data_IF_818216918222
#
_entry.id   IF_818216918222
#
_cell.length_a   1.000
_cell.length_b   1.000
_cell.length_c   1.000
_cell.angle_alpha   90.00
_cell.angle_beta   90.00
_cell.angle_gamma   90.00
#
_symmetry.space_group_name_H-M   'P 1'
#
loop_
_entity.id
_entity.type
_entity.pdbx_description
1 polymer ?
#
# COMPACT_ATOMS: atom_id res chain seq x y z
N UNK A 1 -16.45 -16.97 5.72
CA UNK A 1 -16.64 -16.65 7.06
C UNK A 1 -15.18 -15.38 7.47
N UNK A 2 -14.39 -15.83 7.31
CA UNK A 2 -13.10 -14.74 7.10
C UNK A 2 -13.26 -13.49 6.26
N UNK A 3 -13.51 -13.81 5.47
CA UNK A 3 -14.23 -11.92 4.38
C UNK A 3 -15.25 -11.55 4.98
N UNK A 4 -15.94 -12.10 5.46
CA UNK A 4 -17.73 -11.82 6.20
C UNK A 4 -17.15 -10.97 7.22
N UNK A 5 -16.28 -11.72 8.45
CA UNK A 5 -15.62 -10.95 9.52
C UNK A 5 -14.74 -9.33 9.19
N UNK A 6 -14.26 -9.43 8.65
CA UNK A 6 -13.92 -7.99 8.18
C UNK A 6 -14.48 -7.14 7.75
N UNK A 7 -15.15 -7.81 6.70
CA UNK A 7 -16.16 -6.79 6.43
C UNK A 7 -17.32 -5.92 7.31
N UNK A 8 -17.47 -6.80 8.79
CA UNK A 8 -17.98 -6.72 9.81
C UNK A 8 -17.29 -5.52 10.42
N UNK A 9 -15.54 -5.67 10.75
CA UNK A 9 -15.23 -5.40 10.74
C UNK A 9 -15.59 -3.20 10.51
N UNK A 10 -15.05 -3.46 9.26
CA UNK A 10 -14.91 -2.41 8.74
C UNK A 10 -16.48 -1.33 8.71
N UNK A 11 -17.52 -2.09 8.81
CA UNK A 11 -18.84 -1.74 9.13
C UNK A 11 -19.23 -0.79 10.46
N UNK A 12 -18.19 -1.73 11.46
CA UNK A 12 -18.56 -1.15 12.72
C UNK A 12 -17.27 -0.32 13.00
N UNK A 13 -16.08 0.40 12.29
CA UNK A 13 -15.00 1.07 11.69
C UNK A 13 -15.90 2.48 11.21
N UNK A 14 -16.83 2.01 10.41
CA UNK A 14 -17.65 3.10 10.17
C UNK A 14 -18.57 3.59 10.75
N UNK A 15 -19.59 2.78 11.69
CA UNK A 15 -20.06 3.18 12.71
C UNK A 15 -19.20 3.89 14.03
N UNK A 16 -17.99 3.60 14.25
CA UNK A 16 -17.51 4.81 14.93
C UNK A 16 -17.08 5.56 15.00
N UNK A 17 -17.06 6.19 13.88
CA UNK A 17 -16.84 7.81 13.24
C UNK A 17 -17.89 8.61 13.47
N UNK A 18 -19.70 7.98 13.72
CA UNK A 18 -20.73 8.73 14.57
C UNK A 18 -20.31 8.90 15.66
N UNK A 19 -19.98 9.82 16.24
CA UNK A 19 -19.67 10.59 17.42
C UNK A 19 -21.25 11.29 17.97
N UNK A 20 -21.82 11.00 18.31
CA UNK A 20 -22.68 12.10 18.88
C UNK A 20 -22.10 13.25 20.07
N UNK A 21 -21.21 13.49 20.52
CA UNK A 21 -20.86 14.16 20.95
C UNK A 21 -20.13 15.53 19.87
N UNK A 22 -19.60 15.22 18.85
CA UNK A 22 -19.43 15.96 17.55
C UNK A 22 -20.88 16.32 16.80
N UNK A 23 -21.80 15.48 17.23
CA UNK A 23 -22.90 15.91 16.09
C UNK A 23 -23.98 16.76 17.23
N UNK A 24 -23.30 16.79 18.84
CA UNK A 24 -24.36 17.77 19.66
C UNK A 24 -23.67 19.32 19.36
N UNK A 25 -22.12 19.00 19.08
CA UNK A 25 -21.28 20.13 19.09
C UNK A 25 -21.30 21.33 17.70
N UNK A 26 -21.73 20.03 16.90
CA UNK A 26 -21.76 20.82 15.23
C UNK A 26 -23.19 21.42 15.34
N UNK A 27 -24.53 20.82 16.21
CA UNK A 27 -25.79 21.65 15.84
C UNK A 27 -26.01 22.35 16.82
N UNK A 28 -24.68 22.54 17.79
CA UNK A 28 -24.95 24.05 18.48
C UNK A 28 -24.64 24.85 17.86
N UNK A 29 -25.54 26.76 17.61
CA UNK A 29 -25.17 27.32 16.81
C UNK A 29 -24.22 28.00 17.59
N UNK A 30 -22.93 28.13 17.91
CA UNK A 30 -22.09 28.97 19.09
C UNK A 30 -22.28 30.57 19.01
N UNK A 31 -23.07 31.34 17.83
CA UNK A 31 -23.36 32.50 17.84
C UNK A 31 -24.43 32.67 18.52
N UNK A 32 -25.07 32.08 19.48
CA UNK A 32 -26.34 32.48 20.34
C UNK A 32 -25.79 32.51 21.73
N UNK A 33 -24.56 31.66 21.92
CA UNK A 33 -24.27 30.54 22.94
C UNK A 33 -22.72 31.61 23.88
N UNK A 34 -22.43 32.62 24.23
CA UNK A 34 -21.07 33.14 24.52
C UNK A 34 -20.48 31.90 25.33
N UNK A 35 -19.73 30.78 24.77
CA UNK A 35 -19.03 30.01 25.42
C UNK A 35 -17.43 30.13 26.01
N UNK A 36 -17.09 30.27 26.73
CA UNK A 36 -15.39 30.58 26.51
C UNK A 36 -14.36 29.41 26.27
N UNK A 37 -13.33 29.44 25.84
CA UNK A 37 -12.42 28.14 25.01
C UNK A 37 -12.35 26.94 26.08
N UNK A 38 -12.23 28.11 27.28
CA UNK A 38 -11.93 27.16 28.47
C UNK A 38 -13.45 25.47 28.80
N UNK A 39 -14.31 26.29 28.51
CA UNK A 39 -15.98 25.62 28.60
C UNK A 39 -15.83 24.40 27.59
N UNK A 40 -15.38 24.53 26.41
CA UNK A 40 -15.23 24.01 25.90
C UNK A 40 -14.01 22.68 25.55
N UNK A 41 -12.65 23.09 25.80
CA UNK A 41 -11.93 21.97 26.68
C UNK A 41 -12.11 21.36 27.66
N UNK A 42 -13.28 21.67 28.88
CA UNK A 42 -13.42 21.04 29.93
C UNK A 42 -14.76 20.38 29.79
N UNK A 43 -15.30 20.12 28.78
CA UNK A 43 -16.86 19.53 27.98
C UNK A 43 -15.45 18.59 27.43
N UNK A 44 -14.38 18.77 26.30
CA UNK A 44 -14.33 17.71 25.57
C UNK A 44 -12.85 16.65 26.96
N UNK A 45 -12.60 17.36 27.59
CA UNK A 45 -11.82 16.44 28.38
C UNK A 45 -12.93 15.56 29.14
N UNK A 46 -14.18 15.91 29.56
CA UNK A 46 -14.90 14.93 29.88
C UNK A 46 -15.34 14.13 29.08
N UNK A 47 -15.52 14.40 27.76
CA UNK A 47 -15.92 13.64 26.77
C UNK A 47 -14.85 12.36 26.71
N UNK A 48 -13.66 12.11 27.45
CA UNK A 48 -12.71 11.08 27.23
C UNK A 48 -12.33 10.34 28.22
N UNK A 49 -12.97 11.15 29.30
CA UNK A 49 -12.72 10.08 30.55
C UNK A 49 -14.10 9.29 30.82
N UNK A 50 -15.08 9.49 29.76
CA UNK A 50 -16.10 8.54 29.55
C UNK A 50 -15.46 7.15 29.55
N UNK A 51 -16.37 6.48 30.39
CA UNK A 51 -16.24 4.74 29.75
C UNK A 51 -16.48 4.19 27.86
N UNK A 52 -15.85 3.58 27.91
CA UNK A 52 -15.46 3.10 26.29
C UNK A 52 -17.12 2.48 26.06
N UNK A 53 -17.44 3.14 24.69
CA UNK A 53 -18.43 2.91 24.59
C UNK A 53 -18.34 1.12 23.88
N UNK A 54 -19.81 0.44 23.91
CA UNK A 54 -19.60 -0.38 22.83
C UNK A 54 -19.01 -0.99 21.91
N UNK A 55 -19.37 -0.22 20.93
CA UNK A 55 -17.95 0.05 19.21
C UNK A 55 -16.66 -0.35 19.92
N UNK A 56 -16.15 0.80 20.65
CA UNK A 56 -15.27 0.56 20.78
C UNK A 56 -14.56 -0.32 21.49
N UNK A 57 -15.03 -1.41 22.57
CA UNK A 57 -15.06 -2.48 22.74
C UNK A 57 -15.11 -3.85 22.10
N UNK A 58 -15.84 -3.49 21.06
CA UNK A 58 -15.88 -4.71 20.22
C UNK A 58 -14.90 -4.65 19.05
N UNK A 59 -14.54 -3.19 18.60
CA UNK A 59 -12.93 -2.57 18.04
C UNK A 59 -11.79 -3.44 18.91
N UNK A 60 -11.84 -3.38 20.20
CA UNK A 60 -10.81 -4.02 20.71
C UNK A 60 -10.67 -5.44 20.84
N UNK A 61 -12.10 -6.00 21.33
CA UNK A 61 -12.19 -7.26 21.02
C UNK A 61 -11.79 -8.08 19.69
N UNK A 62 -11.65 -7.09 18.54
CA UNK A 62 -11.54 -7.30 17.20
C UNK A 62 -9.74 -7.19 17.33
N UNK A 63 -8.65 -6.12 17.76
CA UNK A 63 -7.51 -5.83 17.20
C UNK A 63 -7.20 -7.31 18.29
N UNK A 64 -7.47 -7.28 19.31
CA UNK A 64 -6.72 -8.74 20.22
C UNK A 64 -7.06 -9.36 19.34
N UNK A 65 -8.07 -10.43 18.44
CA UNK A 65 -8.23 -11.64 17.84
C UNK A 65 -7.88 -11.68 16.62
N UNK A 66 -7.12 -9.97 15.90
CA UNK A 66 -6.06 -10.01 14.77
C UNK A 66 -4.93 -10.55 15.77
N UNK A 67 -4.45 -9.86 16.45
CA UNK A 67 -3.10 -10.26 17.49
C UNK A 67 -2.60 -12.11 17.38
N UNK A 68 -3.62 -12.72 18.09
CA UNK A 68 -4.03 -13.66 18.41
C UNK A 68 -3.74 -14.84 17.20
N UNK A 69 -4.50 -14.38 15.76
CA UNK A 69 -4.15 -14.50 14.26
C UNK A 69 -2.64 -14.07 13.99
N UNK A 70 -2.15 -13.37 14.25
CA UNK A 70 -0.59 -13.02 13.35
C UNK A 70 0.04 -13.11 14.72
N UNK A 71 0.17 -13.57 15.23
CA UNK A 71 1.11 -14.23 16.48
C UNK A 71 1.23 -15.48 16.21
N UNK A 72 -0.06 -16.51 15.92
CA UNK A 72 -0.28 -17.82 15.25
C UNK A 72 0.54 -17.64 14.26
N UNK A 73 0.25 -17.26 12.89
CA UNK A 73 0.79 -17.39 11.58
C UNK A 73 2.48 -17.09 11.56
N UNK A 74 3.06 -15.86 12.79
CA UNK A 74 3.95 -15.83 12.53
C UNK A 74 5.16 -16.74 13.68
N UNK A 75 4.13 -18.20 13.96
CA UNK A 75 4.62 -19.39 14.53
C UNK A 75 4.73 -20.11 14.04
N UNK A 76 3.59 -20.41 13.54
CA UNK A 76 3.85 -21.47 11.96
C UNK A 76 4.76 -21.10 10.74
N UNK A 77 4.47 -19.98 10.39
CA UNK A 77 5.36 -20.03 9.18
C UNK A 77 7.01 -19.36 9.25
N UNK A 78 6.83 -18.94 10.57
CA UNK A 78 8.63 -18.62 10.82
C UNK A 78 8.73 -17.11 10.26
N UNK A 79 9.40 -16.24 11.02
CA UNK A 79 9.35 -14.32 11.23
C UNK A 79 9.96 -14.31 9.34
N UNK A 80 10.94 -15.51 8.86
CA UNK A 80 12.14 -15.19 7.69
C UNK A 80 10.30 -14.98 6.32
N UNK A 81 9.53 -15.87 6.40
CA UNK A 81 8.77 -16.41 5.54
C UNK A 81 7.63 -15.42 5.84
N UNK A 82 7.27 -15.29 6.96
CA UNK A 82 6.10 -14.54 7.32
C UNK A 82 6.28 -13.15 6.20
N UNK A 83 7.68 -12.32 6.47
CA UNK A 83 8.00 -10.94 6.05
C UNK A 83 8.46 -10.74 4.56
N UNK A 84 8.60 -11.92 4.25
CA UNK A 84 8.30 -11.99 2.75
C UNK A 84 7.19 -11.56 2.08
N UNK A 85 5.84 -12.07 2.29
CA UNK A 85 5.01 -11.47 1.74
C UNK A 85 4.60 -10.12 2.29
N UNK A 86 4.44 -9.97 0.96
CA UNK A 86 3.91 -7.60 1.48
C UNK A 86 2.67 -7.84 2.09
N UNK A 87 1.70 -8.75 1.72
CA UNK A 87 0.03 -8.61 2.31
C UNK A 87 0.27 -8.98 4.09
N UNK A 88 1.25 -9.67 4.88
CA UNK A 88 1.64 -10.18 5.76
C UNK A 88 2.34 -8.79 6.49
N UNK A 89 3.24 -8.07 6.25
CA UNK A 89 3.79 -7.08 6.19
C UNK A 89 2.57 -5.90 6.70
N UNK A 90 1.50 -5.65 5.46
CA UNK A 90 0.74 -4.76 5.55
C UNK A 90 -0.20 -5.01 6.45
N UNK A 91 -0.87 -6.56 6.69
CA UNK A 91 -1.11 -6.80 8.16
C UNK A 91 -1.06 -6.52 9.50
N UNK A 92 1.06 -6.84 9.39
CA UNK A 92 1.82 -6.50 10.77
C UNK A 92 1.71 -4.99 11.29
N UNK A 93 1.77 -4.22 10.32
CA UNK A 93 2.38 -2.66 10.25
C UNK A 93 0.60 -2.26 10.78
N UNK A 94 -0.49 -2.36 9.93
CA UNK A 94 -1.57 -2.13 10.64
C UNK A 94 -2.04 -2.38 12.16
N UNK A 95 -1.75 -3.34 12.70
CA UNK A 95 -1.32 -4.27 14.03
C UNK A 95 -0.80 -3.51 14.72
N UNK A 96 -0.02 -2.86 14.36
CA UNK A 96 1.16 -2.12 15.15
C UNK A 96 0.15 -0.63 15.41
N UNK A 97 -0.41 -0.14 14.46
CA UNK A 97 -0.72 1.42 14.25
C UNK A 97 -2.28 1.24 15.12
N UNK A 98 -3.09 -0.17 14.98
CA UNK A 98 -3.64 0.01 16.44
C UNK A 98 -3.39 -0.74 17.65
N UNK A 99 -2.39 -1.29 18.12
CA UNK A 99 -1.58 -1.38 19.60
C UNK A 99 -1.12 0.04 19.56
N UNK A 100 -0.63 0.95 18.74
CA UNK A 100 -0.09 2.57 19.31
C UNK A 100 -1.69 3.32 19.91
N UNK A 101 -2.77 3.33 18.52
CA UNK A 101 -3.84 3.69 19.28
C UNK A 101 -4.43 3.19 20.53
N UNK A 102 -4.19 2.30 20.91
CA UNK A 102 -4.95 1.53 22.63
C UNK A 102 -3.91 2.17 23.37
N UNK A 103 -2.35 2.09 22.92
CA UNK A 103 -1.61 2.37 24.14
C UNK A 103 -2.23 3.60 24.83
N UNK A 104 -1.76 4.42 23.84
CA UNK A 104 -1.75 6.23 23.17
C UNK A 104 -3.37 6.67 24.21
N UNK A 105 -4.25 5.91 23.70
CA UNK A 105 -5.54 6.19 23.92
C UNK A 105 -6.17 5.68 25.83
N UNK A 106 -4.87 4.65 26.25
CA UNK A 106 -4.98 4.30 27.57
C UNK A 106 -4.41 5.70 28.33
N UNK A 107 -3.17 6.09 27.72
CA UNK A 107 -2.29 6.85 28.89
C UNK A 107 -3.08 8.39 28.63
N UNK A 108 -3.60 8.91 27.83
CA UNK A 108 -4.63 9.64 27.50
C UNK A 108 -5.92 9.80 28.27
N UNK A 109 -6.45 8.66 28.52
CA UNK A 109 -7.39 8.54 29.46
C UNK A 109 -7.27 8.79 30.53
N UNK A 110 -6.34 7.91 30.82
CA UNK A 110 -5.28 8.52 32.64
C UNK A 110 -5.51 9.95 32.68
N UNK A 111 -4.41 10.44 31.97
CA UNK A 111 -3.70 11.88 32.14
C UNK A 111 -5.40 12.80 32.14
N UNK A 112 -6.38 12.13 31.54
CA UNK A 112 -7.38 13.18 31.65
C UNK A 112 -8.40 13.28 32.42
N UNK A 113 -8.04 11.50 33.32
CA UNK A 113 -8.63 11.71 34.47
C UNK A 113 -8.28 12.40 35.64
N UNK A 114 -6.85 12.09 36.05
CA UNK A 114 -5.55 13.00 36.68
C UNK A 114 -6.30 14.70 36.64
N UNK A 115 -6.14 15.08 35.27
CA UNK A 115 -6.90 16.51 35.16
C UNK A 115 -8.29 16.93 35.60
N UNK A 116 -9.22 15.99 35.28
CA UNK A 116 -10.61 16.04 35.79
C UNK A 116 -11.17 16.32 36.96
N UNK A 117 -10.05 15.50 38.25
CA UNK A 117 -10.28 15.38 39.30
C UNK A 117 -9.30 16.44 40.09
N UNK A 118 -8.47 17.16 39.61
CA UNK A 118 -7.53 18.02 40.13
C UNK A 118 -8.30 19.48 39.67
N UNK A 119 -9.38 19.63 38.64
CA UNK A 119 -9.76 21.05 38.19
C UNK A 119 -11.38 20.91 38.79
N UNK A 120 -11.57 19.46 39.11
CA UNK A 120 -13.19 19.87 39.92
C UNK A 120 -14.23 19.66 38.33
N UNK A 121 -13.65 19.16 37.14
CA UNK A 121 -14.52 19.61 36.17
C UNK A 121 -15.83 18.79 35.80
N UNK A 122 -15.67 17.35 36.77
CA UNK A 122 -17.25 16.77 36.57
C UNK A 122 -18.17 17.25 37.25
N UNK A 123 -17.77 18.16 38.18
CA UNK A 123 -18.83 19.02 39.04
C UNK A 123 -19.28 20.24 37.76
N UNK A 124 -18.97 20.77 36.88
CA UNK A 124 -18.77 21.81 36.01
C UNK A 124 -19.57 21.38 35.10
N UNK A 125 -19.23 20.55 34.62
CA UNK A 125 -20.10 19.79 32.68
C UNK A 125 -21.46 19.74 33.23
N UNK A 126 -22.16 19.01 34.08
CA UNK A 126 -23.59 19.21 34.10
C UNK A 126 -24.28 20.29 34.33
N UNK A 127 -23.86 21.58 34.60
CA UNK A 127 -23.87 23.19 34.20
C UNK A 127 -23.81 23.37 32.82
N UNK A 128 -22.65 23.39 32.51
CA UNK A 128 -22.30 23.46 30.98
C UNK A 128 -23.23 22.95 29.93
N UNK A 129 -23.13 21.72 30.35
CA UNK A 129 -24.87 21.02 29.39
C UNK A 129 -25.81 21.55 29.78
N UNK A 130 -26.36 21.65 30.74
CA UNK A 130 -27.38 22.64 30.64
C UNK A 130 -27.43 23.96 30.31
N UNK A 131 -26.73 24.78 30.52
CA UNK A 131 -26.45 26.20 29.33
C UNK A 131 -26.61 25.67 28.23
N UNK A 132 -25.82 25.05 27.41
CA UNK A 132 -25.98 24.03 25.97
C UNK A 132 -27.06 23.84 25.83
N UNK A 133 -27.88 23.27 26.30
CA UNK A 133 -29.29 22.57 26.29
C UNK A 133 -30.16 23.47 26.47
N UNK A 134 -30.21 24.71 27.16
CA UNK A 134 -31.16 25.42 27.49
C UNK A 134 -31.28 26.80 26.86
N UNK A 135 -31.50 26.87 25.29
CA UNK A 135 -31.71 27.55 24.87
C UNK A 135 -33.54 27.82 24.76
N UNK A 136 -33.81 28.11 26.09
CA UNK A 136 -35.38 28.22 26.59
C UNK A 136 -36.09 27.85 28.09
N UNK A 137 -35.91 28.52 28.85
CA UNK A 137 -37.31 28.90 29.89
C UNK A 137 -36.07 29.67 31.13
N UNK A 138 -37.26 30.97 31.19
CA UNK A 138 -37.46 31.58 32.55
C UNK A 138 -36.56 31.44 33.57
N UNK A 139 -36.02 32.29 34.40
CA UNK A 139 -36.10 33.04 36.04
C UNK A 139 -36.58 31.72 36.78
N UNK A 140 -35.46 31.38 37.56
CA UNK A 140 -35.89 31.44 39.32
C UNK A 140 -34.97 32.13 40.10
N UNK A 141 -35.73 33.38 40.70
CA UNK A 141 -34.64 33.60 42.23
C UNK A 141 -34.97 32.49 42.85
N UNK A 142 -33.72 32.97 43.81
CA UNK A 142 -33.99 32.31 45.68
C UNK A 142 -33.31 33.26 46.14
N UNK A 143 -34.32 34.44 47.31
CA UNK A 143 -34.32 35.54 47.96
C UNK A 143 -33.13 34.54 49.38
N UNK A 144 -32.74 35.12 50.34
CA UNK A 144 -32.48 35.31 51.69
C UNK A 144 -31.65 34.24 52.01
N UNK A 145 -30.52 34.16 52.78
CA UNK A 145 -30.05 33.59 53.98
C UNK A 145 -29.07 34.70 54.93
N UNK A 146 -29.25 35.09 55.60
CA UNK A 146 -28.97 36.07 56.80
C UNK A 146 -27.15 35.58 56.81
N UNK A 147 -26.98 36.80 57.65
CA UNK A 147 -25.57 37.49 57.93
C UNK A 147 -25.24 36.70 59.80
N UNK A 148 -23.80 35.89 59.47
CA UNK A 148 -22.81 36.86 60.41
C UNK A 148 -21.94 35.91 60.42
N UNK A 149 -20.55 36.46 61.18
CA UNK A 149 -19.49 36.85 60.24
C UNK A 149 -18.06 36.31 61.01
N UNK A 150 -16.94 36.72 59.56
CA UNK A 150 -15.30 36.53 60.26
C UNK A 150 -15.09 35.19 59.74
N UNK A 151 -14.37 35.53 58.19
CA UNK A 151 -13.07 34.94 58.32
C UNK A 151 -12.30 35.63 57.35
N UNK A 152 -11.67 36.74 57.41
CA UNK A 152 -10.44 37.58 56.09
C UNK A 152 -9.95 36.67 56.05
N UNK A 153 -9.90 35.96 54.64
CA UNK A 153 -9.16 35.24 53.59
C UNK A 153 -8.54 36.22 52.47
N UNK A 154 -7.90 37.15 52.57
CA UNK A 154 -7.46 37.50 51.59
C UNK A 154 -6.58 36.33 51.18
N UNK A 155 -6.88 35.64 49.85
CA UNK A 155 -6.33 35.00 49.02
C UNK A 155 -6.89 35.49 47.83
N UNK A 156 -5.16 36.35 47.60
CA UNK A 156 -5.17 36.57 46.19
C UNK A 156 -5.14 35.48 45.33
N UNK A 157 -5.92 34.48 45.04
CA UNK A 157 -6.52 33.82 43.69
C UNK A 157 -6.57 34.64 42.54
N UNK A 158 -5.84 35.21 41.88
CA UNK A 158 -5.62 35.11 40.67
C UNK A 158 -5.16 33.78 40.51
N UNK A 159 -6.53 32.97 39.88
CA UNK A 159 -6.63 31.84 38.97
C UNK A 159 -6.23 32.18 37.49
N UNK A 160 -4.70 31.94 37.90
CA UNK A 160 -4.11 31.88 36.57
C UNK A 160 -4.46 31.00 36.12
N UNK A 161 -5.75 31.23 35.09
CA UNK A 161 -6.56 30.39 34.03
C UNK A 161 -4.99 29.88 32.98
N UNK A 162 -4.56 28.54 33.69
CA UNK A 162 -3.60 28.22 32.40
C UNK A 162 -4.32 27.29 31.30
N UNK A 163 -4.70 28.22 30.40
CA UNK A 163 -5.30 27.73 28.84
C UNK A 163 -4.20 26.46 29.10
N UNK A 164 -4.81 25.04 28.84
CA UNK A 164 -4.78 23.74 28.69
C UNK A 164 -4.43 23.87 27.45
N UNK A 165 -2.72 24.15 26.82
CA UNK A 165 -2.76 24.41 25.13
C UNK A 165 -2.64 22.72 25.01
N UNK A 166 -3.16 22.54 23.50
CA UNK A 166 -2.79 20.81 23.32
C UNK A 166 -1.86 20.25 23.06
N UNK A 167 -0.48 21.11 23.76
CA UNK A 167 0.90 20.17 24.34
C UNK A 167 0.14 18.99 25.20
N UNK A 168 -0.84 19.47 26.11
CA UNK A 168 -0.51 17.92 27.09
C UNK A 168 -1.42 17.39 26.47
N UNK A 169 -2.24 16.92 25.54
CA UNK A 169 -2.94 16.00 24.56
C UNK A 169 -2.04 15.41 23.92
N UNK A 170 -1.35 15.85 23.51
CA UNK A 170 -0.20 14.74 22.66
C UNK A 170 -0.45 13.53 22.69
N UNK A 171 -0.51 12.71 23.67
CA UNK A 171 -1.26 10.89 23.37
C UNK A 171 -1.97 10.53 22.85
N UNK A 172 -3.13 11.83 22.92
CA UNK A 172 -4.49 11.80 22.41
C UNK A 172 -4.11 11.93 21.36
N UNK A 173 -3.67 12.69 20.54
CA UNK A 173 -3.69 13.12 18.73
C UNK A 173 -2.96 12.21 18.28
N UNK A 174 -1.73 11.40 18.90
CA UNK A 174 -1.24 10.53 18.00
C UNK A 174 -2.22 8.99 18.03
N UNK A 175 -2.96 9.19 19.61
CA UNK A 175 -3.49 7.95 18.99
C UNK A 175 -4.46 7.66 18.24
N UNK A 176 -5.71 9.17 17.37
CA UNK A 176 -6.51 9.13 16.65
C UNK A 176 -5.67 9.69 15.58
N UNK A 177 -4.78 10.09 15.06
CA UNK A 177 -3.93 9.36 14.23
C UNK A 177 -3.60 8.56 13.64
N UNK A 178 -3.09 7.98 14.62
CA UNK A 178 -2.37 6.47 14.65
C UNK A 178 -3.93 5.47 14.15
N UNK A 179 -5.40 5.54 14.98
CA UNK A 179 -6.39 4.93 14.85
C UNK A 179 -7.25 5.17 12.76
N UNK A 180 -6.79 6.58 12.23
CA UNK A 180 -7.07 6.93 11.43
C UNK A 180 -6.14 6.33 10.02
N UNK A 181 -5.05 6.32 9.99
CA UNK A 181 -4.26 5.78 9.05
C UNK A 181 -4.56 4.01 9.50
N UNK A 182 -4.47 3.67 10.66
CA UNK A 182 -5.02 2.19 10.69
C UNK A 182 -6.50 1.72 9.92
N UNK A 183 -7.41 2.58 10.03
CA UNK A 183 -8.28 2.38 9.27
C UNK A 183 -8.40 2.61 8.08
N UNK A 184 -7.55 3.20 7.02
CA UNK A 184 -7.62 3.38 5.73
C UNK A 184 -6.58 1.99 5.23
N UNK A 185 -5.27 1.33 6.16
CA UNK A 185 -5.02 0.51 5.89
C UNK A 185 -5.93 -0.73 6.05
N UNK A 186 -6.34 -0.64 7.07
CA UNK A 186 -7.82 -1.92 6.54
C UNK A 186 -8.80 -2.03 5.69
N UNK A 187 -8.73 -0.95 5.50
CA UNK A 187 -9.79 -0.72 4.20
C UNK A 187 -9.16 -1.08 2.90
N UNK A 188 -8.04 -0.73 2.67
CA UNK A 188 -6.94 -1.22 1.76
C UNK A 188 -6.86 -3.08 1.92
N UNK A 189 -6.71 -3.54 3.36
CA UNK A 189 -6.56 -5.10 3.20
C UNK A 189 -7.73 -5.50 2.19
N UNK A 190 -8.84 -5.07 2.10
CA UNK A 190 -10.15 -5.30 1.11
C UNK A 190 -9.34 -5.76 -0.08
N UNK A 191 -7.81 -4.83 -1.07
CA UNK A 191 -7.44 -5.80 -2.03
C UNK A 191 -7.21 -7.18 -2.15
N UNK A 192 -6.56 -7.58 -0.80
CA UNK A 192 -6.52 -9.14 -0.67
C UNK A 192 -7.71 -10.17 -0.92
N UNK A 193 -8.50 -9.74 -0.01
CA UNK A 193 -9.70 -10.41 -0.58
C UNK A 193 -10.50 -10.49 -2.15
N UNK A 194 -10.08 -9.38 -2.64
CA UNK A 194 -10.38 -8.83 -4.48
C UNK A 194 -9.29 -9.93 -5.13
N UNK A 195 -8.55 -10.21 -4.56
CA UNK A 195 -7.74 -11.82 -5.56
C UNK A 195 -8.14 -12.75 -5.44
N UNK A 196 -9.09 -13.57 -4.77
CA UNK A 196 -9.67 -14.50 -5.11
C UNK A 196 -10.91 -14.30 -5.69
N UNK A 197 -11.17 -12.98 -6.66
CA UNK A 197 -12.09 -13.06 -7.88
C UNK A 197 -11.14 -13.49 -9.18
N UNK A 198 -12.17 -13.83 -10.12
CA UNK A 198 -11.71 -14.42 -10.97
C UNK A 198 -11.61 -12.61 -12.11
N UNK A 199 -11.92 -11.82 -12.29
CA UNK A 199 -12.45 -10.48 -12.65
C UNK A 199 -11.24 -9.81 -12.35
N UNK A 200 -11.11 -9.53 -10.89
CA UNK A 200 -10.25 -8.67 -10.17
C UNK A 200 -8.54 -9.39 -9.90
N UNK A 201 -8.71 -10.54 -9.65
CA UNK A 201 -7.65 -11.03 -9.54
C UNK A 201 -6.57 -10.40 -10.05
N UNK A 202 -6.46 -11.10 -11.74
CA UNK A 202 -5.09 -10.50 -12.77
C UNK A 202 -5.11 -9.43 -12.64
N UNK A 203 -5.72 -8.54 -12.87
CA UNK A 203 -5.71 -6.87 -12.50
C UNK A 203 -4.97 -6.50 -11.61
N UNK A 204 -4.85 -7.14 -10.25
CA UNK A 204 -4.46 -6.64 -9.24
C UNK A 204 -2.99 -7.83 -8.69
N UNK A 205 -2.89 -8.73 -9.31
CA UNK A 205 -1.47 -9.21 -9.26
C UNK A 205 -0.89 -8.10 -10.54
N UNK A 206 -1.01 -8.31 -11.69
CA UNK A 206 -0.57 -6.81 -12.50
C UNK A 206 0.06 -5.91 -11.94
N UNK A 207 -1.11 -5.41 -11.04
CA UNK A 207 -0.65 -3.80 -10.38
C UNK A 207 0.53 -3.87 -9.27
N UNK A 208 0.08 -5.15 -8.45
CA UNK A 208 1.04 -5.05 -7.83
C UNK A 208 2.61 -5.66 -8.26
N UNK A 209 2.58 -6.38 -9.33
CA UNK A 209 3.45 -6.64 -10.13
C UNK A 209 4.57 -5.38 -10.87
N UNK A 210 3.86 -4.17 -11.56
CA UNK A 210 4.65 -3.01 -11.56
C UNK A 210 4.71 -2.33 -10.67
N UNK A 211 4.35 -2.57 -9.18
CA UNK A 211 4.56 -1.54 -7.82
C UNK A 211 5.93 -1.30 -7.53
N UNK A 212 6.83 -2.87 -7.84
CA UNK A 212 8.46 -2.62 -7.88
C UNK A 212 9.16 -1.73 -8.70
N UNK A 213 8.82 -1.71 -10.12
CA UNK A 213 9.47 -1.05 -11.11
C UNK A 213 9.08 0.65 -10.90
N UNK A 214 7.55 0.92 -10.40
CA UNK A 214 7.67 2.03 -9.41
C UNK A 214 8.06 2.77 -8.43
N UNK A 215 8.26 1.78 -7.52
CA UNK A 215 9.02 2.10 -6.35
C UNK A 215 10.32 2.47 -6.67
N UNK A 216 11.32 2.14 -7.66
CA UNK A 216 12.49 2.48 -8.39
C UNK A 216 12.51 3.76 -8.77
N UNK A 217 11.40 4.31 -9.95
CA UNK A 217 11.05 5.43 -10.58
C UNK A 217 11.18 6.61 -9.31
N UNK A 218 9.96 6.29 -7.95
CA UNK A 218 9.65 7.23 -6.96
C UNK A 218 11.00 7.13 -6.30
N UNK A 219 12.13 6.33 -6.42
CA UNK A 219 13.36 6.97 -5.07
C UNK A 219 14.52 7.35 -6.24
N UNK A 220 14.56 8.01 -7.73
CA UNK A 220 14.69 8.80 -8.62
C UNK A 220 14.13 10.47 -7.89
N UNK A 221 12.62 10.35 -8.34
CA UNK A 221 11.95 11.43 -7.81
C UNK A 221 12.41 11.85 -6.61
N UNK A 222 11.89 10.86 -4.83
CA UNK A 222 12.74 11.58 -3.97
C UNK A 222 14.11 12.32 -3.91
N UNK A 223 15.04 11.57 -4.81
CA UNK A 223 16.53 11.99 -5.07
C UNK A 223 16.30 13.66 -5.56
N UNK A 224 15.35 14.24 -6.80
CA UNK A 224 15.04 15.16 -7.34
C UNK A 224 14.19 15.78 -6.01
N UNK A 225 13.30 15.56 -5.79
CA UNK A 225 12.66 16.42 -4.47
C UNK A 225 13.89 17.04 -3.49
N UNK A 226 14.66 16.06 -2.90
CA UNK A 226 15.73 16.27 -1.90
C UNK A 226 16.75 17.48 -2.26
N UNK A 227 17.46 17.13 -3.79
CA UNK A 227 18.41 18.21 -4.34
C UNK A 227 17.39 19.56 -4.32
N UNK A 228 16.66 19.41 -4.84
CA UNK A 228 15.59 20.95 -4.98
C UNK A 228 15.42 21.30 -3.67
N UNK A 229 14.49 20.59 -2.86
CA UNK A 229 14.53 21.42 -1.50
C UNK A 229 15.67 22.24 -0.82
N UNK A 230 17.10 21.37 -0.56
CA UNK A 230 17.99 21.81 -0.47
C UNK A 230 18.21 23.03 -0.72
N UNK A 231 18.03 23.32 -1.95
CA UNK A 231 18.57 24.38 -2.70
C UNK A 231 17.40 25.22 -2.70
N UNK A 232 15.82 25.11 -2.83
CA UNK A 232 15.03 26.58 -2.47
C UNK A 232 15.34 26.60 -0.49
N UNK A 233 15.33 25.80 0.00
CA UNK A 233 16.11 26.14 1.27
C UNK A 233 16.71 26.99 1.61
N UNK A 234 18.00 26.56 0.44
CA UNK A 234 19.63 27.34 0.78
C UNK A 234 19.28 28.84 0.37
N UNK A 235 18.36 29.31 -0.56
CA UNK A 235 18.22 30.42 -1.33
C UNK A 235 17.28 31.37 -0.58
N UNK A 236 16.46 30.46 0.10
CA UNK A 236 14.98 31.24 0.76
C UNK A 236 14.75 31.40 2.72
N UNK A 237 15.84 30.40 3.04
CA UNK A 237 15.61 30.46 4.63
C UNK A 237 15.81 32.00 5.11
N UNK A 238 17.09 32.89 4.90
CA UNK A 238 17.57 33.74 5.45
C UNK A 238 16.75 35.11 5.49
N UNK A 239 15.52 34.94 4.09
CA UNK A 239 14.91 36.05 3.81
C UNK A 239 13.53 35.82 4.71
N UNK A 240 12.79 34.57 4.69
CA UNK A 240 11.75 34.14 5.56
C UNK A 240 11.87 33.99 6.99
N UNK A 241 13.57 33.94 7.48
CA UNK A 241 13.43 34.11 8.72
C UNK A 241 13.40 35.74 9.24
N UNK A 242 13.92 36.70 8.48
CA UNK A 242 13.94 38.11 8.66
C UNK A 242 12.43 38.41 8.85
N UNK A 243 11.47 38.50 7.72
CA UNK A 243 10.23 38.06 7.45
C UNK A 243 9.25 37.85 8.46
N UNK A 244 9.32 36.76 9.16
CA UNK A 244 8.73 36.03 10.42
C UNK A 244 9.04 36.88 11.83
N UNK A 245 10.58 37.56 12.26
CA UNK A 245 11.08 38.13 13.04
C UNK A 245 10.37 39.40 12.41
N UNK A 246 10.25 40.11 11.64
CA UNK A 246 9.74 41.29 11.36
C UNK A 246 7.91 41.74 11.66
N UNK A 247 7.02 40.30 11.09
CA UNK A 247 5.76 40.13 11.84
C UNK A 247 5.54 39.98 13.15
N UNK A 248 6.59 39.05 13.97
CA UNK A 248 6.49 39.42 15.30
C UNK A 248 6.26 40.48 15.95
N UNK A 249 7.30 41.30 15.59
CA UNK A 249 6.94 42.68 16.09
C UNK A 249 5.92 43.48 15.81
N UNK A 250 5.27 43.36 14.64
CA UNK A 250 4.07 44.10 14.41
C UNK A 250 2.81 43.44 14.88
N UNK A 251 3.00 42.37 15.57
CA UNK A 251 1.78 41.26 16.52
C UNK A 251 0.72 41.30 15.17
N UNK A 252 0.42 41.21 14.23
CA UNK A 252 0.37 40.44 12.79
C UNK A 252 0.43 39.07 12.68
N UNK A 253 -0.79 38.12 12.43
CA UNK A 253 -0.85 36.70 12.07
C UNK A 253 0.24 36.91 10.84
N UNK A 254 1.56 36.07 10.96
CA UNK A 254 2.14 35.35 10.17
C UNK A 254 1.56 34.75 9.12
N UNK A 255 1.92 35.55 7.52
CA UNK A 255 1.77 33.95 6.63
C UNK A 255 2.35 33.46 6.62
N UNK A 256 1.96 31.79 5.85
CA UNK A 256 2.99 30.78 5.58
C UNK A 256 4.40 31.07 5.23
N UNK A 257 5.35 30.33 5.93
CA UNK A 257 6.73 30.36 5.10
C UNK A 257 7.26 29.21 4.13
N UNK A 258 6.94 29.34 3.10
CA UNK A 258 6.96 27.42 2.27
C UNK A 258 8.32 27.24 2.19
N UNK A 259 9.51 28.26 2.19
CA UNK A 259 11.02 27.77 2.26
C UNK A 259 11.79 27.82 3.48
N UNK A 260 11.14 28.04 4.66
CA UNK A 260 12.08 28.58 6.05
C UNK A 260 12.80 27.34 6.47
N UNK A 261 12.40 26.02 6.19
CA UNK A 261 12.91 24.77 6.21
C UNK A 261 13.20 23.66 5.31
N UNK A 262 13.93 23.01 5.55
CA UNK A 262 14.15 22.04 4.70
C UNK A 262 12.99 21.27 4.27
N UNK A 263 11.99 20.82 5.46
CA UNK A 263 10.78 20.10 5.61
C UNK A 263 10.01 20.71 4.87
N UNK A 264 9.38 22.05 5.42
CA UNK A 264 8.66 22.79 4.81
C UNK A 264 8.93 22.90 3.52
N UNK A 265 10.17 23.05 2.72
CA UNK A 265 10.33 23.27 1.30
C UNK A 265 10.37 21.77 0.76
N UNK A 266 10.24 21.06 1.00
CA UNK A 266 10.03 19.46 0.57
C UNK A 266 8.46 19.50 0.91
N UNK A 267 7.52 19.78 1.34
CA UNK A 267 6.16 19.74 1.63
C UNK A 267 5.52 20.80 0.43
N UNK A 268 6.21 21.48 0.18
CA UNK A 268 5.57 22.65 -0.77
C UNK A 268 6.04 22.03 -2.32
N UNK A 269 7.73 21.91 -2.21
CA UNK A 269 8.09 21.60 -3.73
C UNK A 269 7.26 20.02 -4.26
N UNK A 270 6.79 19.18 -2.83
CA UNK A 270 5.51 18.19 -3.23
C UNK A 270 4.29 18.81 -3.67
N UNK A 271 3.81 19.09 -2.65
CA UNK A 271 1.89 19.85 -3.39
C UNK A 271 2.15 20.40 -4.81
N UNK A 272 3.29 21.11 -4.91
CA UNK A 272 3.64 22.23 -6.40
C UNK A 272 3.32 20.95 -7.80
N UNK A 273 3.76 19.68 -7.47
CA UNK A 273 3.46 18.77 -8.66
C UNK A 273 1.78 18.28 -8.73
N UNK A 274 0.93 18.74 -7.81
CA UNK A 274 0.00 18.74 -7.94
C UNK A 274 -0.63 20.09 -8.25
N UNK A 275 0.06 21.10 -8.76
CA UNK A 275 -0.27 22.34 -8.71
C UNK A 275 -1.39 23.42 -7.59
N UNK A 276 -0.89 23.12 -6.66
CA UNK A 276 -1.69 23.51 -5.31
C UNK A 276 -0.39 24.69 -5.00
N UNK A 277 0.56 25.01 -5.31
CA UNK A 277 1.56 26.08 -4.90
C UNK A 277 1.53 27.17 -5.72
N UNK A 278 0.86 28.33 -5.89
CA UNK A 278 0.93 29.87 -6.67
C UNK A 278 2.28 29.73 -6.53
N UNK A 279 2.62 30.63 -7.94
CA UNK A 279 3.79 31.63 -8.39
C UNK A 279 4.28 32.67 -7.24
N UNK A 280 3.01 33.53 -7.06
CA UNK A 280 3.12 34.48 -5.91
C UNK A 280 3.69 34.05 -4.78
N UNK A 281 4.00 32.44 -3.76
CA UNK A 281 4.26 32.01 -2.88
C UNK A 281 5.90 31.93 -3.09
N UNK A 282 6.75 32.34 -4.16
CA UNK A 282 8.11 32.44 -4.61
C UNK A 282 8.33 33.93 -4.36
N UNK A 283 7.56 34.70 -4.42
CA UNK A 283 7.95 35.97 -4.43
C UNK A 283 8.19 36.44 -2.64
N UNK A 284 9.24 36.69 -2.82
CA UNK A 284 9.83 38.38 -2.02
C UNK A 284 9.66 39.29 -1.91
N UNK A 285 9.91 40.40 -1.12
CA UNK A 285 9.92 41.51 -1.34
C UNK A 285 10.79 41.88 -3.01
N UNK A 286 9.99 43.22 -3.46
CA UNK A 286 10.25 43.07 -4.87
C UNK A 286 11.66 44.17 -4.82
N UNK A 287 12.48 44.33 -3.85
CA UNK A 287 14.07 45.18 -4.40
C UNK A 287 14.62 43.34 -4.31
N UNK A 288 14.40 42.26 -4.06
CA UNK A 288 15.31 41.40 -4.46
C UNK A 288 15.18 40.35 -5.51
N UNK A 289 15.34 41.26 -6.78
CA UNK A 289 15.26 40.80 -8.02
C UNK A 289 16.19 39.56 -8.32
N UNK A 290 17.41 39.41 -8.34
CA UNK A 290 17.88 38.25 -8.23
C UNK A 290 17.58 36.62 -7.68
N UNK A 291 16.96 36.91 -6.18
CA UNK A 291 16.99 36.04 -5.48
C UNK A 291 15.31 35.49 -6.07
N UNK A 292 13.96 36.50 -6.58
CA UNK A 292 12.98 35.72 -6.80
C UNK A 292 13.37 35.17 -8.43
N UNK A 293 14.36 36.09 -9.15
CA UNK A 293 14.30 35.32 -10.60
C UNK A 293 14.78 34.26 -10.46
N UNK A 294 16.10 34.01 -9.96
CA UNK A 294 16.74 32.35 -9.17
C UNK A 294 15.79 31.31 -9.21
N UNK A 295 15.05 31.82 -8.17
CA UNK A 295 13.59 30.83 -7.69
C UNK A 295 12.90 30.56 -8.46
N UNK A 296 12.15 31.59 -8.96
CA UNK A 296 11.75 31.30 -10.39
C UNK A 296 12.32 30.40 -11.23
N UNK A 297 13.07 30.45 -11.48
CA UNK A 297 13.96 29.42 -12.65
C UNK A 297 14.08 27.92 -12.26
N UNK A 298 14.68 27.79 -10.73
CA UNK A 298 14.95 26.66 -9.99
C UNK A 298 13.34 26.31 -9.74
N UNK A 299 12.49 26.73 -9.44
CA UNK A 299 10.96 26.00 -9.55
C UNK A 299 10.63 25.72 -10.97
N UNK A 300 10.85 26.59 -11.82
CA UNK A 300 10.51 26.13 -13.06
C UNK A 300 11.08 24.60 -13.53
N UNK A 301 12.40 24.42 -13.44
CA UNK A 301 13.43 23.92 -13.88
C UNK A 301 12.62 22.18 -13.01
N UNK A 302 12.24 22.73 -11.64
CA UNK A 302 11.97 21.57 -10.61
C UNK A 302 10.12 20.59 -11.85
N UNK A 303 9.89 21.72 -11.71
CA UNK A 303 8.40 21.54 -12.61
C UNK A 303 8.65 20.67 -14.04
N UNK A 304 9.60 21.52 -14.48
CA UNK A 304 10.11 21.19 -15.88
C UNK A 304 10.92 19.27 -15.78
N UNK A 305 11.46 18.80 -15.24
CA UNK A 305 12.02 17.72 -14.86
C UNK A 305 10.90 17.17 -14.06
N UNK A 306 10.33 17.60 -13.05
CA UNK A 306 9.34 16.86 -12.19
C UNK A 306 8.05 16.27 -12.97
N UNK A 307 7.23 17.30 -13.07
CA UNK A 307 6.48 16.91 -13.95
C UNK A 307 5.74 16.80 -15.30
N UNK A 308 6.83 16.92 -16.30
CA UNK A 308 7.02 16.52 -17.54
C UNK A 308 8.02 15.79 -18.09
N UNK A 309 9.18 15.58 -17.44
CA UNK A 309 10.41 14.55 -17.70
C UNK A 309 10.27 13.31 -17.00
N UNK A 310 9.61 13.17 -15.58
CA UNK A 310 9.82 12.24 -15.18
C UNK A 310 8.51 11.93 -14.89
N UNK A 311 7.38 12.13 -15.51
CA UNK A 311 6.37 11.56 -14.94
C UNK A 311 6.08 10.87 -16.86
N UNK A 312 6.44 11.43 -17.74
CA UNK A 312 5.95 10.85 -18.90
C UNK A 312 7.26 9.47 -18.91
N UNK A 313 8.25 9.11 -18.63
CA UNK A 313 8.98 8.39 -18.06
C UNK A 313 8.53 7.41 -17.17
N UNK A 314 7.66 7.66 -16.40
CA UNK A 314 6.94 6.69 -15.47
C UNK A 314 6.00 6.12 -15.87
N UNK A 315 5.01 6.90 -16.66
CA UNK A 315 4.26 6.02 -17.75
C UNK A 315 4.86 5.15 -18.77
N UNK A 316 5.74 5.91 -19.56
CA UNK A 316 5.99 4.75 -20.51
C UNK A 316 7.06 3.28 -19.98
N UNK A 317 7.14 3.48 -18.84
CA UNK A 317 8.04 2.46 -17.70
C UNK A 317 7.06 1.64 -17.69
N UNK A 318 5.42 1.75 -16.67
CA UNK A 318 4.87 1.09 -16.61
C UNK A 318 3.78 0.98 -17.77
N UNK A 319 3.94 1.58 -19.14
CA UNK A 319 3.17 0.52 -20.25
C UNK A 319 4.05 -0.51 -20.69
N UNK A 320 5.56 -0.23 -20.60
CA UNK A 320 6.01 -1.80 -20.91
C UNK A 320 5.84 -2.70 -20.02
N UNK A 321 6.40 -2.44 -18.61
CA UNK A 321 6.08 -3.12 -17.14
C UNK A 321 4.94 -3.75 -17.33
N UNK A 322 3.76 -3.10 -17.61
CA UNK A 322 2.31 -4.04 -17.50
C UNK A 322 2.14 -5.14 -18.41
N UNK A 323 2.68 -4.45 -20.33
CA UNK A 323 2.75 -5.75 -20.68
C UNK A 323 2.59 -6.64 -20.63
N UNK A 324 4.33 -6.80 -19.98
CA UNK A 324 5.17 -7.70 -19.66
C UNK A 324 4.71 -8.70 -18.29
N UNK A 325 4.12 -7.96 -17.39
CA UNK A 325 3.42 -8.80 -16.32
C UNK A 325 2.10 -9.28 -16.55
N UNK A 326 1.39 -8.78 -17.50
CA UNK A 326 -0.36 -9.40 -17.72
C UNK A 326 0.19 -10.76 -18.91
N UNK A 327 1.02 -10.98 -19.65
CA UNK A 327 1.00 -12.21 -20.10
C UNK A 327 1.75 -13.31 -19.55
N UNK A 328 1.70 -13.47 -17.95
CA UNK A 328 1.80 -14.00 -16.89
C UNK A 328 0.61 -14.28 -15.88
N UNK A 329 0.42 -12.81 -15.60
CA UNK A 329 -0.73 -12.49 -14.94
C UNK A 329 -1.75 -13.90 -14.19
N UNK A 330 -2.08 -14.81 -15.39
CA UNK A 330 -3.17 -15.42 -15.23
C UNK A 330 -2.85 -16.86 -14.39
N UNK A 331 -1.13 -17.38 -14.78
CA UNK A 331 -0.72 -18.67 -13.87
C UNK A 331 -0.33 -17.59 -12.37
N UNK A 332 0.26 -16.41 -12.51
CA UNK A 332 0.38 -16.02 -11.20
C UNK A 332 -0.36 -16.38 -10.15
N UNK A 333 -1.81 -15.42 -11.01
CA UNK A 333 -3.03 -14.87 -10.03
C UNK A 333 -3.44 -16.03 -9.72
N UNK A 334 -3.40 -17.84 -10.77
CA UNK A 334 -3.83 -19.11 -9.98
C UNK A 334 -2.94 -19.63 -8.78
N UNK A 335 -1.70 -19.53 -9.30
CA UNK A 335 -0.36 -19.67 -8.45
C UNK A 335 -1.02 -19.09 -6.63
N UNK A 336 -0.89 -17.67 -6.42
CA UNK A 336 -1.90 -16.91 -5.61
C UNK A 336 -2.80 -17.36 -4.97
N UNK A 337 -3.94 -17.72 -5.56
CA UNK A 337 -5.24 -18.38 -5.39
C UNK A 337 -5.18 -19.71 -4.65
N UNK A 338 -4.08 -20.57 -5.22
CA UNK A 338 -3.77 -21.94 -4.71
C UNK A 338 -3.09 -21.80 -3.04
N UNK A 339 -2.28 -20.94 -3.05
CA UNK A 339 -1.99 -20.55 -2.23
C UNK A 339 -2.49 -20.10 -0.68
N UNK A 340 -3.34 -18.74 -1.30
CA UNK A 340 -4.34 -18.74 -0.43
C UNK A 340 -5.49 -19.82 0.33
N UNK A 341 -6.02 -20.49 -0.78
CA UNK A 341 -6.90 -21.64 -0.30
C UNK A 341 -6.17 -22.64 0.02
N UNK A 342 -4.66 -23.20 0.06
CA UNK A 342 -3.95 -24.02 0.57
C UNK A 342 -3.72 -23.86 2.54
N UNK A 343 -3.45 -21.94 2.65
CA UNK A 343 -3.98 -21.87 3.83
C UNK A 343 -4.52 -22.09 4.51
N UNK A 344 -6.17 -22.25 3.89
CA UNK A 344 -7.55 -21.75 4.73
C UNK A 344 -7.63 -23.39 4.39
N UNK A 345 -7.28 -24.43 3.88
CA UNK A 345 -7.25 -25.71 3.50
C UNK A 345 -6.48 -26.67 4.85
N UNK A 346 -5.08 -26.39 5.24
CA UNK A 346 -4.19 -26.24 6.34
C UNK A 346 -4.49 -26.09 7.79
N UNK A 347 -4.92 -24.67 7.87
CA UNK A 347 -5.87 -24.77 8.89
C UNK A 347 -6.80 -25.19 9.40
N UNK A 348 -7.29 -26.35 9.97
CA UNK A 348 -8.26 -27.27 10.10
C UNK A 348 -9.61 -26.24 11.23
N UNK A 349 -9.20 -25.57 11.83
CA UNK A 349 -10.03 -25.38 12.76
C UNK A 349 -9.87 -23.75 13.40
N UNK A 350 -9.18 -22.48 12.70
CA UNK A 350 -8.97 -21.61 13.09
C UNK A 350 -10.35 -20.24 12.72
N UNK A 351 -11.50 -20.25 13.57
CA UNK A 351 -12.51 -19.29 14.20
C UNK A 351 -11.84 -17.67 13.19
N UNK A 352 -12.58 -16.95 12.81
CA UNK A 352 -12.02 -15.46 12.41
C UNK A 352 -12.46 -14.53 13.28
N UNK A 353 -11.56 -13.84 13.59
CA UNK A 353 -11.50 -12.35 14.58
C UNK A 353 -12.69 -12.20 14.39
N UNK A 354 -13.91 -11.70 15.73
CA UNK A 354 -13.20 -11.72 16.92
C UNK A 354 -13.29 -13.49 17.58
N UNK A 355 -14.03 -14.15 17.00
CA UNK A 355 -14.70 -15.27 17.69
C UNK A 355 -13.20 -16.58 17.43
N UNK A 356 -12.12 -16.12 17.11
CA UNK A 356 -11.07 -16.66 17.53
C UNK A 356 -10.22 -16.40 19.04
N UNK A 357 -10.93 -15.54 20.01
CA UNK A 357 -10.82 -15.55 21.43
C UNK A 357 -11.24 -16.71 21.86
N UNK A 358 -12.35 -17.25 21.77
CA UNK A 358 -13.33 -17.89 22.46
C UNK A 358 -12.42 -19.75 22.33
N UNK A 359 -11.86 -20.19 23.52
CA UNK A 359 -11.15 -21.00 23.44
C UNK A 359 -12.07 -22.65 22.87
N UNK A 360 -12.53 -23.53 22.05
CA UNK A 360 -12.94 -24.65 21.61
C UNK A 360 -13.41 -25.15 22.98
N UNK A 361 -14.63 -25.27 23.42
CA UNK A 361 -15.24 -25.86 24.16
C UNK A 361 -14.79 -27.42 24.83
N UNK A 362 -14.19 -28.72 23.13
CA UNK A 362 -13.14 -29.47 23.49
C UNK A 362 -12.24 -28.96 24.23
N UNK A 363 -11.17 -27.84 24.18
CA UNK A 363 -9.72 -27.25 25.05
C UNK A 363 -10.41 -26.98 26.21
N UNK A 364 -11.26 -25.76 26.27
CA UNK A 364 -11.68 -25.96 27.58
C UNK A 364 -12.41 -27.21 29.06
N UNK A 365 -13.24 -28.40 28.17
CA UNK A 365 -12.84 -29.57 28.63
C UNK A 365 -11.85 -30.35 28.50
N UNK A 366 -10.80 -30.39 28.31
CA UNK A 366 -9.66 -30.79 28.43
C UNK A 366 -8.93 -30.57 29.59
N UNK A 367 -8.78 -29.09 29.29
CA UNK A 367 -8.35 -28.12 30.33
C UNK A 367 -8.93 -28.56 31.72
N UNK A 368 -9.90 -28.42 31.71
CA UNK A 368 -10.63 -28.49 33.26
C UNK A 368 -10.26 -30.16 33.45
N UNK A 369 -10.88 -30.96 32.33
CA UNK A 369 -10.17 -32.95 32.92
C UNK A 369 -8.32 -32.83 32.75
N UNK A 370 -8.18 -32.02 32.61
CA UNK A 370 -6.44 -32.39 32.31
C UNK A 370 -5.97 -31.92 33.69
N UNK A 371 -6.30 -30.59 33.95
CA UNK A 371 -5.73 -29.83 35.59
C UNK A 371 -5.33 -31.02 36.43
N UNK A 372 -6.83 -31.67 36.75
CA UNK A 372 -6.81 -32.62 37.87
C UNK A 372 -6.09 -33.87 37.27
N UNK A 373 -5.69 -34.49 36.36
CA UNK A 373 -5.08 -35.72 35.51
C UNK A 373 -3.43 -35.48 35.75
N UNK A 374 -2.92 -33.94 35.63
CA UNK A 374 -1.77 -33.81 35.84
C UNK A 374 -0.97 -34.43 37.15
N UNK A 375 -2.00 -33.83 37.93
CA UNK A 375 -1.51 -34.09 39.57
C UNK A 375 -1.85 -35.52 40.11
N UNK A 376 -2.16 -36.47 38.98
CA UNK A 376 -2.42 -37.77 39.41
C UNK A 376 -1.99 -38.77 37.92
N UNK A 377 -0.31 -39.04 37.96
CA UNK A 377 0.14 -39.84 36.68
C UNK A 377 0.60 -39.71 35.57
N UNK A 378 1.87 -39.35 35.82
CA UNK A 378 2.33 -40.05 34.83
C UNK A 378 2.22 -41.41 33.89
N UNK A 379 1.76 -41.59 32.84
CA UNK A 379 1.63 -42.63 32.51
C UNK A 379 1.95 -42.33 30.30
N UNK A 380 3.30 -43.67 30.26
CA UNK A 380 3.19 -42.78 28.65
C UNK A 380 2.08 -43.30 27.43
N UNK A 381 1.82 -42.71 26.72
CA UNK A 381 0.99 -42.47 25.31
C UNK A 381 1.48 -43.54 24.87
N UNK A 382 2.48 -45.09 24.13
CA UNK A 382 2.73 -45.77 23.18
C UNK A 382 2.54 -46.51 22.83
N UNK A 383 1.02 -45.95 22.53
CA UNK A 383 -0.24 -47.22 21.31
C UNK A 383 -0.79 -46.05 20.05
N UNK A 384 -0.50 -45.08 20.04
CA UNK A 384 -0.60 -44.19 18.90
C UNK A 384 -0.17 -44.09 17.91
N UNK A 385 0.99 -44.29 17.95
CA UNK A 385 2.35 -44.26 16.82
C UNK A 385 2.38 -44.90 15.92
N UNK A 386 2.07 -46.44 16.14
CA UNK A 386 1.89 -47.82 14.91
C UNK A 386 1.31 -47.99 13.98
N UNK A 387 0.26 -46.76 14.02
CA UNK A 387 -1.03 -46.43 13.07
C UNK A 387 -1.15 -45.56 12.20
N UNK A 388 -0.27 -45.02 12.41
CA UNK A 388 0.31 -43.57 11.65
C UNK A 388 1.48 -44.12 10.67
N UNK A 389 2.06 -44.71 11.00
CA UNK A 389 3.32 -45.46 10.25
C UNK A 389 3.43 -46.67 9.02
N UNK A 390 1.48 -47.45 9.09
CA UNK A 390 1.64 -48.32 8.12
C UNK A 390 0.94 -47.09 7.11
N UNK A 391 -0.61 -45.98 7.28
CA UNK A 391 -0.70 -45.51 6.20
C UNK A 391 -0.02 -44.49 5.46
N UNK A 392 1.09 -43.98 6.04
CA UNK A 392 2.40 -43.09 5.80
C UNK A 392 2.83 -44.13 4.48
N UNK A 393 3.21 -45.32 5.03
CA UNK A 393 4.04 -46.47 3.70
C UNK A 393 3.03 -46.33 2.56
N UNK A 394 1.62 -46.72 2.69
CA UNK A 394 0.81 -46.84 1.68
C UNK A 394 0.66 -45.81 0.81
N UNK A 395 0.80 -44.51 1.33
CA UNK A 395 0.48 -43.26 0.78
C UNK A 395 1.62 -42.81 -0.12
N UNK A 396 2.97 -43.60 0.52
CA UNK A 396 4.45 -42.93 -0.28
C UNK A 396 4.38 -43.98 -1.71
N UNK A 397 3.85 -44.82 -1.30
CA UNK A 397 3.77 -46.30 -2.40
C UNK A 397 3.44 -45.79 -3.65
N UNK A 398 1.84 -45.31 -3.35
CA UNK A 398 1.21 -44.82 -4.56
C UNK A 398 1.75 -43.05 -4.82
N UNK A 399 2.08 -42.64 -4.06
CA UNK A 399 3.06 -41.02 -4.83
C UNK A 399 3.81 -41.57 -5.82
N UNK A 400 4.67 -42.52 -5.46
CA UNK A 400 6.15 -42.97 -6.25
C UNK A 400 5.33 -43.73 -7.74
N UNK A 401 4.20 -44.65 -7.65
CA UNK A 401 3.29 -45.03 -8.68
C UNK A 401 3.22 -44.06 -9.61
N UNK A 402 2.11 -42.89 -8.76
CA UNK A 402 1.56 -41.43 -9.48
C UNK A 402 3.14 -41.30 -10.12
N UNK A 403 3.60 -40.41 -9.43
CA UNK A 403 4.95 -39.95 -10.12
C UNK A 403 5.67 -40.18 -11.29
N UNK A 404 5.86 -41.85 -11.04
CA UNK A 404 6.53 -42.32 -12.32
C UNK A 404 5.64 -42.10 -13.85
N UNK A 405 4.35 -42.28 -13.63
CA UNK A 405 3.34 -42.27 -14.85
C UNK A 405 3.64 -41.50 -14.98
N UNK A 406 3.26 -40.04 -13.82
CA UNK A 406 3.45 -38.58 -13.98
C UNK A 406 4.28 -38.48 -15.29
N UNK A 407 5.84 -38.84 -15.00
CA UNK A 407 7.09 -38.41 -15.48
C UNK A 407 7.07 -39.27 -17.37
N UNK A 408 6.71 -40.43 -17.65
CA UNK A 408 6.33 -41.12 -18.33
C UNK A 408 5.44 -40.36 -19.44
N UNK A 409 4.41 -39.80 -18.96
CA UNK A 409 3.40 -38.51 -19.54
C UNK A 409 4.15 -37.21 -19.91
N UNK A 410 4.77 -37.05 -19.21
CA UNK A 410 6.01 -35.70 -19.71
C UNK A 410 6.33 -35.77 -20.71
N UNK A 411 7.27 -36.99 -20.36
CA UNK A 411 8.67 -37.36 -21.18
C UNK A 411 7.90 -37.63 -22.59
N UNK A 412 6.90 -38.12 -23.23
CA UNK A 412 6.30 -38.14 -24.23
C UNK A 412 5.61 -36.96 -24.85
N UNK A 413 5.14 -35.71 -23.69
CA UNK A 413 4.93 -34.73 -24.35
C UNK A 413 5.55 -33.86 -24.63
N UNK A 414 6.99 -33.93 -24.31
CA UNK A 414 7.95 -33.49 -24.62
C UNK A 414 8.56 -33.79 -25.69
N UNK A 415 8.90 -35.24 -26.03
CA UNK A 415 8.78 -35.32 -27.49
C UNK A 415 7.95 -35.60 -28.22
N UNK A 416 6.71 -34.84 -28.19
CA UNK A 416 5.93 -34.52 -29.29
C UNK A 416 5.93 -33.07 -29.55
N UNK A 417 6.32 -32.25 -28.42
CA UNK A 417 6.49 -30.77 -28.83
C UNK A 417 8.40 -30.96 -29.49
N UNK A 418 8.63 -31.85 -29.35
CA UNK A 418 10.52 -31.75 -30.02
C UNK A 418 9.72 -32.43 -31.41
N UNK A 419 9.04 -33.02 -31.60
CA UNK A 419 8.64 -33.20 -32.90
C UNK A 419 8.05 -32.43 -33.76
N UNK A 420 6.92 -31.88 -33.38
CA UNK A 420 6.24 -30.50 -33.94
C UNK A 420 7.65 -29.32 -34.53
N UNK A 421 8.47 -29.26 -33.56
CA UNK A 421 9.49 -28.37 -33.97
C UNK A 421 10.39 -28.92 -35.10
N UNK A 422 10.71 -30.08 -35.02
CA UNK A 422 11.31 -30.60 -36.28
C UNK A 422 10.85 -30.30 -37.21
N UNK A 423 9.45 -30.75 -37.51
CA UNK A 423 8.91 -30.55 -38.30
C UNK A 423 8.65 -29.50 -38.94
N UNK A 424 8.58 -28.06 -38.74
CA UNK A 424 8.87 -26.77 -38.88
C UNK A 424 9.90 -26.82 -39.02
N UNK A 425 11.13 -27.28 -39.00
CA UNK A 425 12.34 -26.90 -39.16
C UNK A 425 12.65 -27.64 -40.47
N UNK A 426 12.62 -28.97 -40.59
CA UNK A 426 12.30 -29.89 -41.88
C UNK A 426 11.42 -29.22 -42.71
N UNK A 427 10.32 -28.56 -42.83
CA UNK A 427 9.70 -28.15 -43.81
C UNK A 427 10.31 -27.02 -44.54
N UNK A 428 10.73 -26.04 -43.71
CA UNK A 428 11.72 -24.86 -44.27
C UNK A 428 12.62 -25.33 -44.81
N UNK A 429 13.28 -26.40 -44.59
CA UNK A 429 14.69 -27.36 -45.51
C UNK A 429 14.47 -27.92 -47.03
N UNK A 430 13.09 -28.69 -46.65
CA UNK A 430 12.34 -28.74 -48.16
C UNK A 430 11.92 -27.75 -48.75
N UNK A 431 11.85 -26.37 -48.25
CA UNK A 431 10.72 -25.48 -49.07
C UNK A 431 11.98 -24.55 -49.58
N UNK A 432 13.37 -24.39 -48.73
CA UNK A 432 14.61 -23.89 -49.53
C UNK A 432 15.43 -24.79 -50.70
N UNK A 433 15.03 -26.44 -50.44
CA UNK A 433 15.31 -27.00 -51.32
C UNK A 433 14.94 -27.26 -52.71
N UNK A 434 13.36 -27.18 -52.50
CA UNK A 434 12.56 -26.57 -53.56
C UNK A 434 12.80 -25.09 -54.27
N UNK A 435 13.09 -24.19 -53.68
CA UNK A 435 13.14 -23.02 -54.06
C UNK A 435 15.15 -23.40 -55.11
N UNK A 436 15.45 -23.89 -54.58
CA UNK A 436 16.87 -24.34 -54.80
C UNK A 436 16.87 -24.81 -56.46
N UNK A 437 16.17 -26.17 -56.41
CA UNK A 437 15.40 -26.68 -57.25
C UNK A 437 15.06 -25.99 -58.74
N UNK A 438 14.17 -25.25 -57.96
CA UNK A 438 13.24 -24.56 -59.21
C UNK A 438 14.20 -23.07 -59.94
N UNK A 439 15.25 -22.68 -59.58
CA UNK A 439 16.11 -22.24 -59.55
C UNK A 439 17.10 -22.62 -60.58
N UNK A 440 18.01 -23.93 -60.26
CA UNK A 440 18.54 -24.61 -61.62
C UNK A 440 17.83 -25.25 -62.54
N UNK A 441 16.31 -25.31 -62.43
CA UNK A 441 15.62 -25.73 -63.14
C UNK A 441 15.14 -24.37 -64.19
N UNK A 442 15.45 -23.42 -63.87
CA UNK A 442 15.21 -22.37 -64.54
C UNK A 442 16.67 -22.06 -65.32
N UNK A 443 17.25 -22.06 -64.33
CA UNK A 443 19.14 -22.23 -65.59
C UNK A 443 19.28 -23.12 -66.63
N UNK A 444 18.42 -24.11 -66.26
CA UNK A 444 18.46 -25.65 -67.54
C UNK A 444 18.04 -24.55 -68.62
N UNK A 445 16.79 -24.18 -68.47
CA UNK A 445 15.76 -24.12 -69.06
C UNK A 445 16.37 -22.73 -70.17
N UNK A 446 16.81 -22.15 -69.17
CA UNK A 446 17.97 -20.67 -70.03
C UNK A 446 18.87 -21.01 -71.02
N UNK A 447 19.92 -21.85 -70.70
CA UNK A 447 20.78 -22.76 -71.29
C UNK A 447 20.25 -23.49 -72.70
N UNK A 448 19.02 -23.96 -72.24
CA UNK A 448 18.45 -25.04 -73.58
C UNK A 448 17.87 -24.06 -74.56
N UNK A 449 17.55 -22.57 -74.26
CA UNK A 449 16.85 -21.73 -75.25
C UNK A 449 18.24 -20.77 -75.60
N UNK A 450 19.41 -21.17 -75.06
CA UNK A 450 20.68 -20.31 -75.63
C UNK A 450 21.32 -21.30 -76.75
N UNK A 451 21.43 -22.92 -76.52
CA UNK A 451 21.61 -23.97 -77.53
C UNK A 451 20.84 -23.55 -78.71
N UNK A 452 19.54 -23.45 -78.16
CA UNK A 452 18.53 -23.64 -79.56
C UNK A 452 18.83 -22.37 -80.48
N UNK A 453 19.09 -21.26 -79.81
CA UNK A 453 18.97 -20.02 -80.64
C UNK A 453 20.79 -19.75 -80.90
N UNK A 454 21.56 -20.67 -80.71
CA UNK A 454 22.89 -20.95 -81.45
C UNK A 454 22.83 -22.11 -82.62
N UNK A 455 21.96 -23.22 -82.49
CA UNK A 455 21.85 -23.90 -83.32
C UNK A 455 20.69 -23.42 -84.49
N UNK A 456 20.37 -22.06 -84.47
CA UNK A 456 19.38 -21.67 -85.09
C UNK A 456 20.28 -20.49 -86.24
N UNK A 457 21.36 -20.33 -85.82
CA UNK A 457 22.41 -19.55 -85.86
C UNK A 457 22.94 -20.35 -87.09
N UNK A 458 23.38 -21.52 -86.74
CA UNK A 458 24.23 -22.19 -87.18
C UNK A 458 23.41 -22.86 -88.14
N UNK A 459 22.05 -23.11 -88.45
CA UNK A 459 21.32 -23.19 -89.64
C UNK A 459 21.21 -21.99 -90.37
N UNK A 460 21.10 -20.66 -90.14
CA UNK A 460 21.47 -19.59 -91.10
C UNK A 460 22.43 -19.17 -91.86
N UNK A 461 23.99 -20.00 -90.85
CA UNK A 461 24.86 -19.89 -91.61
C UNK A 461 25.24 -21.31 -92.89
N UNK A 462 24.44 -21.76 -93.46
CA UNK A 462 24.69 -22.93 -94.41
C UNK A 462 24.13 -21.86 -95.52
N UNK A 463 23.39 -21.37 -95.24
CA UNK A 463 22.94 -20.45 -96.77
C UNK A 463 23.80 -19.35 -96.31
N UNK A 464 24.85 -19.22 -97.01
CA UNK A 464 26.02 -18.56 -97.69
C UNK A 464 27.66 -18.77 -98.22
N UNK A 465 27.63 -19.06 -98.66
CA UNK A 465 28.79 -20.06 -99.26
C UNK A 465 30.71 -18.70 -99.55
N UNK A 466 31.34 -19.37 -99.25
CA UNK A 466 32.70 -18.92 -99.98
C UNK A 466 33.69 -18.75 -98.51
N UNK A 467 34.77 -19.52 -97.73
CA UNK A 467 36.03 -19.24 -97.49
C UNK A 467 36.62 -18.11 -98.06
N UNK A 468 37.88 -17.95 -97.43
CA UNK A 468 39.19 -18.21 -97.41
C UNK A 468 39.78 -18.15 -95.72
N UNK A 469 40.70 -19.25 -95.63
CA UNK A 469 41.80 -18.44 -94.63
C UNK A 469 42.65 -18.28 -93.93
N UNK A 470 43.55 -18.54 -93.15
CA UNK A 470 44.23 -18.09 -92.11
C UNK A 470 43.52 -18.17 -90.36
N UNK A 471 44.17 -19.35 -89.57
CA UNK A 471 45.36 -19.69 -88.87
C UNK A 471 45.22 -18.89 -87.35
N UNK A 472 45.94 -19.64 -86.54
CA UNK A 472 46.45 -18.75 -85.43
C UNK A 472 45.18 -18.75 -83.97
N UNK A 473 45.55 -19.90 -83.45
CA UNK A 473 45.83 -20.18 -81.51
C UNK A 473 44.98 -19.16 -80.51
N UNK A 474 44.81 -20.14 -79.24
CA UNK A 474 45.74 -20.52 -78.22
C UNK A 474 44.79 -19.05 -77.03
N UNK A 475 44.20 -19.70 -76.37
CA UNK A 475 44.47 -19.32 -74.94
C UNK A 475 43.36 -19.41 -73.72
N UNK A 476 42.71 -20.33 -73.16
CA UNK A 476 43.28 -20.48 -71.89
C UNK A 476 42.29 -19.07 -70.96
N UNK A 477 41.48 -19.31 -70.23
CA UNK A 477 41.85 -19.32 -68.74
C UNK A 477 40.26 -19.53 -67.74
N UNK A 478 40.10 -20.83 -67.31
CA UNK A 478 40.20 -21.02 -66.32
C UNK A 478 39.39 -19.63 -65.17
N UNK A 479 38.28 -20.48 -64.12
CA UNK A 479 38.45 -20.22 -62.73
C UNK A 479 37.91 -19.01 -62.39
N UNK A 480 36.99 -18.66 -62.13
CA UNK A 480 36.29 -18.50 -60.61
C UNK A 480 34.91 -18.76 -60.01
#
# INVERSE_FOLDING_TARGET
MHAGSRLTLLCVLIASTSSWVVDLLVMTDFNEVNISGKEVTDLYIASMTRPLTPVSMLILIWIAGMTVRTIKQLWTQGASVYFTNGWNVMDFVQLILYWIFVIAGITAYFKSLDIAEAEGIFARVPDIKQALSGANTSAHTPESATELPGATVTSNNEMQDTEHTWQDFQAQLVSEAAFAIANVLSFLQILHHLLAFALLGPLLVSFTGMAYDVLKFFMIFCCLLVSFSIGMTQLYHKFEALEVKACHLEAETCGDTPFLNFGKSMVTLFWSLFDMVDLGTLRVNDSLVVTNTVGSIMYAAFMLIGSIVLLNALIAMMSNTYTRVEENSEVEWKLARTKIMAEYISEKASLPPPFNLVPTVKFVLWLFRYIPRKLRRSGCPASQQFRATDQEGLQNAAYKEASLVLGERCLRAMDMERSESQTSSDLKTLKNSVEKFSCEMMRIQQQLTCILEILNQTKGVVETGDCPAEEATIADKTSR
#
